data_IF_506605834807
#
_entry.id   IF_506605834807
#
_cell.length_a   1.000
_cell.length_b   1.000
_cell.length_c   1.000
_cell.angle_alpha   90.00
_cell.angle_beta   90.00
_cell.angle_gamma   90.00
#
_symmetry.space_group_name_H-M   'P 1'
#
loop_
_entity.id
_entity.type
_entity.pdbx_description
1 polymer ?
#
# COMPACT_ATOMS: atom_id res chain seq x y z
N UNK A 1 -5.08 -9.73 16.79
CA UNK A 1 -4.00 -9.22 16.55
C UNK A 1 -4.10 -8.44 15.13
N UNK A 2 -4.35 -6.84 15.26
CA UNK A 2 -4.48 -6.48 14.17
C UNK A 2 -3.16 -6.57 12.92
N UNK A 3 -3.31 -6.97 11.84
CA UNK A 3 -2.11 -7.85 10.74
C UNK A 3 -1.32 -6.88 10.40
N UNK A 4 0.23 -7.27 10.84
CA UNK A 4 1.27 -6.23 10.20
C UNK A 4 1.16 -6.50 8.77
N UNK A 5 0.78 -5.71 8.30
CA UNK A 5 0.96 -6.06 6.94
C UNK A 5 1.82 -4.21 6.30
N UNK A 6 2.41 -3.81 6.97
CA UNK A 6 3.14 -2.36 6.47
C UNK A 6 4.65 -3.17 5.95
N UNK A 7 4.64 -2.80 4.73
CA UNK A 7 6.26 -3.13 4.31
C UNK A 7 6.20 -4.35 2.91
N UNK A 8 4.76 -4.72 3.06
CA UNK A 8 4.73 -5.47 2.04
C UNK A 8 3.78 -5.44 0.95
N UNK A 9 3.78 -6.25 -0.29
CA UNK A 9 2.86 -5.66 -1.61
C UNK A 9 1.35 -5.88 -1.13
N UNK A 10 1.04 -5.35 -1.59
CA UNK A 10 -0.95 -4.82 -1.64
C UNK A 10 -1.48 -6.45 -1.64
N UNK A 11 -1.05 -7.02 -2.76
CA UNK A 11 -1.33 -8.28 -2.83
C UNK A 11 -1.29 -9.26 -1.66
N UNK A 12 -0.04 -9.52 -1.19
CA UNK A 12 -0.28 -9.93 0.04
C UNK A 12 -1.07 -9.18 1.45
N UNK A 13 -0.95 -8.42 1.55
CA UNK A 13 -2.18 -7.56 2.23
C UNK A 13 -3.22 -8.15 2.36
N UNK A 14 -3.43 -8.04 1.22
CA UNK A 14 -5.18 -8.06 1.01
C UNK A 14 -5.25 -9.64 0.99
N UNK A 15 -4.42 -10.56 0.80
CA UNK A 15 -4.48 -12.11 0.96
C UNK A 15 -4.67 -12.39 2.63
N UNK A 16 -3.58 -11.43 3.35
CA UNK A 16 -3.63 -12.06 4.20
C UNK A 16 -5.07 -11.16 5.49
N UNK A 17 -5.35 -10.26 5.24
CA UNK A 17 -6.46 -9.26 5.55
C UNK A 17 -7.74 -10.28 5.14
N UNK A 18 -7.96 -11.00 4.28
CA UNK A 18 -8.62 -11.60 3.98
C UNK A 18 -8.79 -13.13 4.43
N UNK A 19 -7.86 -13.70 4.69
CA UNK A 19 -7.60 -14.82 5.27
C UNK A 19 -7.81 -14.95 7.13
N UNK A 20 -7.44 -13.09 7.67
CA UNK A 20 -8.23 -12.88 8.63
C UNK A 20 -9.67 -12.59 9.20
N UNK A 21 -10.40 -12.30 7.92
CA UNK A 21 -11.47 -11.95 7.64
C UNK A 21 -12.03 -10.25 8.12
N UNK A 22 -10.98 -9.84 8.06
CA UNK A 22 -10.81 -8.38 8.08
C UNK A 22 -11.56 -7.28 7.01
N UNK A 23 -12.67 -6.81 7.26
CA UNK A 23 -12.78 -5.70 6.53
C UNK A 23 -11.40 -4.59 5.90
N UNK A 24 -11.60 -4.05 4.85
CA UNK A 24 -10.21 -3.09 5.03
C UNK A 24 -10.41 -2.23 3.73
N UNK A 25 -9.95 -1.25 3.90
CA UNK A 25 -9.88 -0.25 2.76
C UNK A 25 -8.74 0.45 2.08
N UNK A 26 -8.30 0.52 0.85
CA UNK A 26 -6.87 0.67 0.13
C UNK A 26 -7.09 2.29 -0.81
N UNK A 27 -6.29 2.93 0.29
CA UNK A 27 -5.86 4.81 -0.20
C UNK A 27 -4.74 4.21 -1.06
N UNK A 28 -4.48 4.84 -2.46
CA UNK A 28 -3.81 5.10 -3.22
C UNK A 28 -2.60 6.39 -2.97
N UNK A 29 -1.54 6.56 -2.47
CA UNK A 29 -0.87 7.58 -2.20
C UNK A 29 -0.31 7.88 -3.72
N UNK A 30 -0.22 9.25 -4.09
CA UNK A 30 0.64 9.28 -5.71
C UNK A 30 1.60 10.71 -5.23
N UNK A 31 2.69 11.01 -5.70
CA UNK A 31 3.56 11.39 -5.46
C UNK A 31 2.60 12.97 -6.31
N UNK A 32 2.67 14.32 -5.52
CA UNK A 32 2.08 15.38 -5.72
C UNK A 32 3.01 15.98 -7.05
N UNK A 33 1.91 15.78 -8.56
CA UNK A 33 2.86 15.76 -9.27
C UNK A 33 4.04 15.24 -10.09
N UNK A 34 3.14 14.58 -11.61
CA UNK A 34 4.52 13.74 -12.33
C UNK A 34 6.15 13.98 -12.17
N UNK A 35 6.47 14.53 -11.16
CA UNK A 35 7.74 14.31 -11.45
C UNK A 35 8.59 13.10 -11.31
N UNK A 36 8.20 12.02 -10.43
CA UNK A 36 8.46 10.76 -10.03
C UNK A 36 8.20 9.99 -11.39
N UNK A 37 8.86 9.58 -11.93
CA UNK A 37 8.01 7.80 -12.97
C UNK A 37 7.60 7.34 -11.62
N UNK A 38 7.19 6.63 -11.52
CA UNK A 38 6.18 5.70 -10.29
C UNK A 38 5.91 4.25 -11.45
N UNK A 39 5.89 2.95 -10.83
CA UNK A 39 6.34 1.90 -11.15
C UNK A 39 4.51 1.22 -10.43
N UNK A 40 4.07 2.00 -11.17
CA UNK A 40 2.50 0.98 -10.98
C UNK A 40 2.01 -0.38 -10.82
N UNK A 41 2.95 -1.16 -10.99
CA UNK A 41 2.55 -2.39 -11.04
C UNK A 41 2.60 -3.03 -10.15
N UNK A 42 3.46 -2.71 -9.05
CA UNK A 42 3.81 -2.97 -8.07
C UNK A 42 3.40 -1.95 -6.89
N UNK A 43 2.53 -1.58 -6.21
CA UNK A 43 2.35 -1.06 -4.79
C UNK A 43 2.66 -2.15 -3.39
N UNK A 44 3.13 -1.11 -2.82
CA UNK A 44 2.82 -1.60 -1.25
C UNK A 44 2.46 -0.71 -0.30
N UNK A 45 2.23 -1.55 0.65
CA UNK A 45 1.55 -0.82 2.23
C UNK A 45 2.49 0.29 2.54
N UNK A 46 2.53 1.39 3.32
CA UNK A 46 3.26 2.23 3.76
C UNK A 46 2.64 2.31 5.23
N UNK A 47 1.40 2.29 5.42
CA UNK A 47 0.69 2.58 6.57
C UNK A 47 -0.75 2.10 7.08
N UNK A 48 -0.67 1.22 7.81
CA UNK A 48 -1.69 0.35 8.26
C UNK A 48 -2.58 1.42 8.85
N UNK A 49 -4.26 1.63 9.30
CA UNK A 49 -4.76 2.06 10.50
C UNK A 49 -6.06 1.44 10.78
N UNK A 50 -6.11 1.01 11.75
CA UNK A 50 -7.49 0.49 11.97
C UNK A 50 -8.17 1.60 12.80
N UNK A 51 -9.56 1.51 12.31
CA UNK A 51 -10.35 2.34 12.90
C UNK A 51 -12.19 1.91 12.65
N UNK A 52 -12.53 1.24 13.95
CA UNK A 52 -14.00 0.92 13.98
C UNK A 52 -14.42 -0.40 13.76
N UNK A 53 -13.00 -0.98 13.61
CA UNK A 53 -13.38 -2.63 12.80
C UNK A 53 -12.66 -2.15 11.84
N UNK A 54 -12.31 -1.45 11.07
CA UNK A 54 -12.20 -1.59 9.35
C UNK A 54 -10.82 -0.91 9.61
N UNK A 55 -10.06 -1.90 8.68
CA UNK A 55 -8.37 -1.93 7.74
C UNK A 55 -7.87 -0.84 7.38
N UNK A 56 -7.81 0.62 7.54
CA UNK A 56 -7.02 1.29 6.25
C UNK A 56 -5.77 1.30 5.97
N UNK A 57 -5.63 0.48 4.95
CA UNK A 57 -3.76 0.84 4.21
C UNK A 57 -3.85 1.74 3.24
N UNK A 58 -2.74 2.65 3.66
CA UNK A 58 -2.39 3.64 2.91
C UNK A 58 -1.01 2.76 2.15
N UNK A 59 -1.18 3.00 0.73
CA UNK A 59 -0.40 2.13 -0.44
C UNK A 59 0.69 3.30 -0.60
N UNK A 60 1.70 3.02 -1.34
CA UNK A 60 2.35 4.01 -2.24
C UNK A 60 2.95 2.73 -3.60
N UNK A 61 3.18 3.44 -4.69
CA UNK A 61 3.91 3.08 -5.48
C UNK A 61 5.33 3.49 -5.87
N UNK A 62 6.42 2.23 -6.36
CA UNK A 62 7.70 2.85 -6.42
C UNK A 62 8.22 3.49 -7.20
N UNK A 63 9.23 4.45 -6.59
CA UNK A 63 9.32 5.64 -7.51
C UNK A 63 10.79 4.78 -8.41
N UNK A 64 10.76 4.99 -9.50
CA UNK A 64 11.83 4.76 -10.61
C UNK A 64 12.60 5.68 -10.85
N UNK A 65 13.94 5.64 -10.31
CA UNK A 65 15.09 6.71 -10.50
C UNK A 65 15.01 7.01 -11.54
N UNK A 66 15.37 8.05 -12.25
CA UNK A 66 15.87 8.69 -13.60
C UNK A 66 17.49 8.45 -13.56
N UNK A 67 17.82 7.34 -14.60
CA UNK A 67 19.19 7.28 -14.70
C UNK A 67 19.71 8.70 -15.31
N UNK A 68 20.18 9.34 -14.73
CA UNK A 68 21.11 10.75 -15.54
C UNK A 68 21.88 10.13 -15.73
N UNK A 69 22.19 9.92 -17.13
CA UNK A 69 22.78 9.86 -18.56
C UNK A 69 23.26 11.48 -18.39
#
# INVERSE_FOLDING_TARGET
>A
MAPDVVGIPLFEAERRLKEAGANYHVEVTRPVRGYFKIDETRPYVIRECVRDAVVSLTVACKQVRKDVS
#
